data_IF_822956521168
#
_entry.id   IF_822956521168
#
_cell.length_a   1.000
_cell.length_b   1.000
_cell.length_c   1.000
_cell.angle_alpha   90.00
_cell.angle_beta   90.00
_cell.angle_gamma   90.00
#
_symmetry.space_group_name_H-M   'P 1'
#
loop_
_entity.id
_entity.type
_entity.pdbx_description
1 polymer ?
#
# COMPACT_ATOMS: atom_id res chain seq x y z
N UNK A 2 61.20 31.72 -18.08
CA UNK A 2 60.04 31.39 -17.21
C UNK A 2 58.92 30.81 -18.07
N UNK A 3 58.47 29.61 -17.72
CA UNK A 3 57.37 28.99 -18.43
C UNK A 3 56.75 27.93 -17.56
N UNK A 4 55.49 27.64 -17.86
CA UNK A 4 54.63 26.85 -17.00
C UNK A 4 54.26 25.59 -17.77
N UNK A 5 54.63 24.42 -17.26
CA UNK A 5 54.38 23.19 -17.99
C UNK A 5 53.33 22.43 -17.21
N UNK A 6 52.16 22.26 -17.82
CA UNK A 6 50.97 21.73 -17.19
C UNK A 6 50.68 20.37 -17.78
N UNK A 7 50.69 19.34 -16.97
CA UNK A 7 50.45 17.99 -17.47
C UNK A 7 49.36 17.30 -16.69
N UNK A 8 49.03 16.09 -17.13
CA UNK A 8 48.02 15.29 -16.50
C UNK A 8 46.72 15.45 -17.24
N UNK A 9 45.86 14.45 -17.10
CA UNK A 9 44.59 14.40 -17.81
C UNK A 9 43.50 15.31 -17.20
N UNK A 10 42.93 16.15 -18.07
CA UNK A 10 42.04 17.19 -17.66
C UNK A 10 40.68 17.10 -18.31
N UNK A 11 39.64 17.03 -17.49
CA UNK A 11 38.31 17.12 -18.01
C UNK A 11 37.57 18.31 -17.44
N UNK A 12 37.78 18.59 -16.17
CA UNK A 12 37.09 19.69 -15.55
C UNK A 12 37.96 20.93 -15.49
N UNK A 13 39.28 20.72 -15.49
CA UNK A 13 40.27 21.78 -15.33
C UNK A 13 40.46 22.55 -16.62
N UNK A 14 40.17 23.85 -16.55
CA UNK A 14 40.41 24.77 -17.64
C UNK A 14 41.69 25.54 -17.36
N UNK A 15 42.34 26.02 -18.42
CA UNK A 15 43.52 26.88 -18.31
C UNK A 15 43.42 27.96 -17.22
N UNK A 16 42.42 28.84 -17.31
CA UNK A 16 42.30 29.93 -16.36
C UNK A 16 42.33 29.48 -14.91
N UNK A 17 41.85 28.27 -14.62
CA UNK A 17 41.80 27.78 -13.26
C UNK A 17 43.22 27.78 -12.70
N UNK A 18 44.15 27.24 -13.46
CA UNK A 18 45.53 27.18 -12.98
C UNK A 18 46.16 28.56 -12.96
N UNK A 19 45.84 29.36 -14.00
CA UNK A 19 46.28 30.74 -14.10
C UNK A 19 45.86 31.55 -12.88
N UNK A 20 44.59 31.47 -12.50
CA UNK A 20 44.14 32.29 -11.41
C UNK A 20 44.72 31.83 -10.06
N UNK A 21 45.14 30.57 -9.99
CA UNK A 21 45.73 30.03 -8.76
C UNK A 21 47.08 30.68 -8.44
N UNK A 22 47.98 30.62 -9.41
CA UNK A 22 49.26 31.31 -9.35
C UNK A 22 49.13 32.86 -9.18
N UNK A 23 48.22 33.50 -9.92
CA UNK A 23 47.99 34.95 -9.82
C UNK A 23 47.57 35.41 -8.43
N UNK A 24 46.85 34.56 -7.71
CA UNK A 24 46.43 34.86 -6.36
C UNK A 24 47.63 35.05 -5.42
N UNK A 25 48.79 34.54 -5.86
CA UNK A 25 49.97 34.51 -5.01
C UNK A 25 50.90 35.70 -5.18
N UNK A 26 50.69 36.46 -6.25
CA UNK A 26 51.46 37.67 -6.47
C UNK A 26 51.40 38.14 -7.90
N UNK A 27 52.28 39.10 -8.22
CA UNK A 27 52.34 39.67 -9.56
C UNK A 27 52.82 38.63 -10.60
N UNK A 28 52.21 38.64 -11.83
CA UNK A 28 52.70 37.83 -12.95
C UNK A 28 54.11 38.25 -13.33
N UNK A 29 55.01 37.31 -13.55
CA UNK A 29 56.38 37.72 -13.81
C UNK A 29 57.26 37.46 -12.62
N UNK A 30 56.66 37.33 -11.44
CA UNK A 30 57.37 36.80 -10.28
C UNK A 30 56.97 35.35 -10.01
N UNK A 31 56.07 34.80 -10.84
CA UNK A 31 55.54 33.47 -10.56
C UNK A 31 56.60 32.42 -10.32
N UNK A 32 57.76 32.56 -10.97
CA UNK A 32 58.85 31.60 -10.80
C UNK A 32 59.52 31.65 -9.41
N UNK A 33 59.29 32.73 -8.65
CA UNK A 33 59.86 32.85 -7.31
C UNK A 33 58.87 32.44 -6.22
N UNK A 34 57.73 31.89 -6.61
CA UNK A 34 56.71 31.55 -5.63
C UNK A 34 57.04 30.24 -4.93
N UNK A 35 56.45 30.00 -3.77
CA UNK A 35 56.68 28.77 -3.04
C UNK A 35 55.80 27.62 -3.57
N UNK A 36 56.46 26.72 -4.25
CA UNK A 36 55.93 25.45 -4.74
C UNK A 36 54.90 24.79 -3.77
N UNK A 37 55.15 24.74 -2.47
CA UNK A 37 54.09 24.17 -1.60
C UNK A 37 52.86 25.05 -1.44
N UNK A 38 53.05 26.36 -1.50
CA UNK A 38 51.92 27.28 -1.46
C UNK A 38 51.09 27.21 -2.74
N UNK A 39 51.75 27.15 -3.88
CA UNK A 39 51.01 26.92 -5.10
C UNK A 39 50.16 25.65 -4.97
N UNK A 40 50.76 24.56 -4.51
CA UNK A 40 50.01 23.31 -4.37
C UNK A 40 48.77 23.52 -3.48
N UNK A 41 48.93 24.22 -2.36
CA UNK A 41 47.77 24.50 -1.52
C UNK A 41 46.68 25.26 -2.29
N UNK A 42 47.07 26.25 -3.09
CA UNK A 42 46.07 27.10 -3.74
C UNK A 42 45.29 26.29 -4.76
N UNK A 43 45.99 25.47 -5.52
CA UNK A 43 45.32 24.64 -6.48
C UNK A 43 44.37 23.66 -5.81
N UNK A 44 44.82 22.98 -4.73
CA UNK A 44 43.99 21.98 -4.07
C UNK A 44 42.72 22.62 -3.58
N UNK A 45 42.85 23.81 -2.95
CA UNK A 45 41.71 24.57 -2.40
C UNK A 45 40.72 25.11 -3.43
N UNK A 46 41.26 25.62 -4.54
CA UNK A 46 40.45 26.44 -5.43
C UNK A 46 39.76 25.54 -6.40
N UNK A 47 40.33 24.35 -6.58
CA UNK A 47 39.84 23.39 -7.55
C UNK A 47 39.53 22.05 -6.87
N UNK A 48 38.37 21.96 -6.18
CA UNK A 48 38.05 20.78 -5.37
C UNK A 48 37.87 19.48 -6.19
N UNK A 49 37.90 19.56 -7.52
CA UNK A 49 37.90 18.32 -8.31
C UNK A 49 39.30 17.76 -8.51
N UNK A 50 40.31 18.40 -7.94
CA UNK A 50 41.67 17.92 -8.03
C UNK A 50 41.96 16.92 -6.92
N UNK A 51 42.39 15.73 -7.32
CA UNK A 51 42.69 14.70 -6.34
C UNK A 51 44.16 14.74 -5.88
N UNK A 52 45.05 15.13 -6.78
CA UNK A 52 46.45 15.13 -6.46
C UNK A 52 47.07 16.17 -7.38
N UNK A 53 47.88 17.06 -6.81
CA UNK A 53 48.63 18.03 -7.59
C UNK A 53 50.05 17.96 -7.18
N UNK A 54 50.93 17.99 -8.14
CA UNK A 54 52.33 18.02 -7.80
C UNK A 54 52.95 19.25 -8.44
N UNK A 55 53.76 19.99 -7.70
CA UNK A 55 54.33 21.23 -8.20
C UNK A 55 55.83 21.29 -7.99
N UNK A 56 56.57 21.50 -9.06
CA UNK A 56 57.98 21.52 -8.90
C UNK A 56 58.64 22.39 -9.96
N UNK A 57 59.82 22.90 -9.61
CA UNK A 57 60.56 23.73 -10.50
C UNK A 57 61.55 22.85 -11.15
N UNK A 58 61.79 23.08 -12.44
CA UNK A 58 62.59 22.22 -13.25
C UNK A 58 63.49 23.08 -14.19
N UNK A 59 64.68 22.57 -14.46
CA UNK A 59 65.63 23.26 -15.27
C UNK A 59 65.26 23.05 -16.72
N UNK A 60 65.40 24.10 -17.56
CA UNK A 60 65.72 25.47 -17.18
C UNK A 60 64.45 26.29 -17.04
N UNK A 61 64.30 26.96 -15.92
CA UNK A 61 63.18 27.86 -15.72
C UNK A 61 61.79 27.29 -16.09
N UNK A 62 61.45 26.12 -15.54
CA UNK A 62 60.12 25.57 -15.78
C UNK A 62 59.44 25.28 -14.47
N UNK A 63 58.19 25.70 -14.37
CA UNK A 63 57.29 25.31 -13.30
C UNK A 63 56.45 24.16 -13.84
N UNK A 64 56.74 22.95 -13.34
CA UNK A 64 55.96 21.78 -13.69
C UNK A 64 54.84 21.60 -12.69
N UNK A 65 53.61 21.57 -13.20
CA UNK A 65 52.45 21.31 -12.38
C UNK A 65 51.77 20.12 -12.98
N UNK A 66 51.62 19.05 -12.20
CA UNK A 66 51.00 17.83 -12.77
C UNK A 66 49.73 17.52 -11.99
N UNK A 67 48.63 17.31 -12.72
CA UNK A 67 47.29 17.24 -12.13
C UNK A 67 46.71 15.88 -12.27
N UNK A 68 46.00 15.44 -11.24
CA UNK A 68 45.16 14.27 -11.32
C UNK A 68 43.79 14.58 -10.77
N UNK A 69 42.76 14.45 -11.61
CA UNK A 69 41.38 14.77 -11.25
C UNK A 69 40.67 13.56 -10.67
N UNK A 70 39.80 13.80 -9.69
CA UNK A 70 38.86 12.75 -9.25
C UNK A 70 38.06 12.30 -10.46
N UNK A 71 37.76 11.01 -10.57
CA UNK A 71 36.83 10.60 -11.64
C UNK A 71 35.48 10.12 -11.08
N UNK A 72 34.40 10.86 -11.35
CA UNK A 72 33.08 10.52 -10.77
C UNK A 72 32.50 9.22 -11.29
N UNK A 73 31.89 8.43 -10.41
CA UNK A 73 31.01 7.35 -10.89
C UNK A 73 29.57 7.61 -10.54
N UNK A 74 29.35 8.52 -9.61
CA UNK A 74 27.99 8.90 -9.27
C UNK A 74 27.90 10.31 -8.71
N UNK A 75 26.70 10.88 -8.73
CA UNK A 75 26.50 12.17 -8.11
C UNK A 75 26.16 11.88 -6.67
N UNK A 76 26.42 12.84 -5.79
CA UNK A 76 26.32 12.63 -4.38
C UNK A 76 25.55 13.76 -3.73
N UNK A 77 24.39 13.41 -3.18
CA UNK A 77 23.36 14.33 -2.71
C UNK A 77 23.75 15.80 -2.61
N UNK A 78 23.57 16.63 -3.62
CA UNK A 78 22.90 16.48 -4.88
C UNK A 78 23.82 17.37 -5.73
N UNK A 79 24.72 18.05 -5.02
CA UNK A 79 25.69 18.99 -5.56
C UNK A 79 27.07 18.39 -5.66
N UNK A 80 27.29 17.27 -5.01
CA UNK A 80 28.62 16.69 -5.05
C UNK A 80 28.70 15.48 -5.99
N UNK A 81 29.90 14.95 -6.13
CA UNK A 81 30.13 13.77 -6.92
C UNK A 81 30.94 12.79 -6.06
N UNK A 82 31.08 11.54 -6.52
CA UNK A 82 31.78 10.50 -5.78
C UNK A 82 32.53 9.61 -6.76
N UNK A 83 33.72 9.13 -6.37
CA UNK A 83 34.60 8.34 -7.27
C UNK A 83 34.60 6.86 -6.89
N UNK A 84 35.31 6.02 -7.65
CA UNK A 84 35.27 4.57 -7.44
C UNK A 84 35.75 4.15 -6.04
N UNK A 85 36.49 5.05 -5.39
CA UNK A 85 37.10 4.74 -4.11
C UNK A 85 36.31 5.32 -2.96
N UNK A 86 35.22 5.99 -3.30
CA UNK A 86 34.33 6.53 -2.28
C UNK A 86 34.75 7.91 -1.84
N UNK A 87 35.62 8.55 -2.61
CA UNK A 87 35.98 9.93 -2.35
C UNK A 87 34.96 10.88 -2.90
N UNK A 88 34.70 11.89 -2.08
CA UNK A 88 33.66 12.85 -2.30
C UNK A 88 34.30 14.15 -2.82
N UNK A 89 33.71 14.77 -3.83
CA UNK A 89 34.22 16.03 -4.36
C UNK A 89 33.10 16.84 -5.05
N UNK A 90 33.45 17.95 -5.66
CA UNK A 90 32.43 18.72 -6.35
C UNK A 90 33.04 19.41 -7.55
N UNK A 91 32.20 19.92 -8.43
CA UNK A 91 32.62 20.63 -9.62
C UNK A 91 31.50 21.56 -10.06
N UNK A 92 31.84 22.79 -10.45
CA UNK A 92 30.85 23.78 -10.83
C UNK A 92 29.84 23.20 -11.83
N UNK A 93 28.53 23.39 -11.58
CA UNK A 93 27.45 22.76 -12.33
C UNK A 93 27.58 22.95 -13.84
N UNK A 94 27.97 24.14 -14.28
CA UNK A 94 28.10 24.48 -15.70
C UNK A 94 29.04 23.53 -16.43
N UNK A 95 29.91 22.88 -15.68
CA UNK A 95 30.97 22.09 -16.26
C UNK A 95 30.63 20.63 -16.40
N UNK A 96 29.38 20.28 -16.13
CA UNK A 96 29.02 18.86 -16.02
C UNK A 96 27.59 18.48 -16.37
N UNK A 97 26.84 19.44 -16.93
CA UNK A 97 25.40 19.26 -17.10
C UNK A 97 25.00 18.22 -18.15
N UNK A 98 25.98 17.65 -18.86
CA UNK A 98 25.69 16.67 -19.91
C UNK A 98 26.19 15.24 -19.58
N UNK A 99 26.45 14.98 -18.30
CA UNK A 99 26.89 13.66 -17.87
C UNK A 99 25.76 12.85 -17.25
N UNK A 100 25.53 11.66 -17.80
CA UNK A 100 24.53 10.73 -17.27
C UNK A 100 25.13 9.90 -16.14
N UNK A 101 24.84 10.29 -14.91
CA UNK A 101 25.36 9.56 -13.76
C UNK A 101 24.26 9.12 -12.82
N UNK A 102 24.40 7.91 -12.26
CA UNK A 102 23.50 7.54 -11.20
C UNK A 102 23.57 8.56 -10.07
N UNK A 103 22.46 8.75 -9.35
CA UNK A 103 22.41 9.59 -8.17
C UNK A 103 22.39 8.79 -6.85
N UNK A 104 23.34 9.09 -5.99
CA UNK A 104 23.38 8.48 -4.71
C UNK A 104 23.06 9.53 -3.68
N UNK A 105 22.23 9.15 -2.71
CA UNK A 105 21.93 10.00 -1.58
C UNK A 105 22.25 9.21 -0.33
N UNK A 106 22.70 9.91 0.71
CA UNK A 106 23.09 9.31 1.98
C UNK A 106 23.49 10.33 3.05
N UNK A 107 23.56 9.87 4.31
CA UNK A 107 23.97 10.78 5.38
C UNK A 107 25.43 11.17 5.23
N UNK A 108 25.81 12.29 5.81
CA UNK A 108 27.16 12.74 5.59
C UNK A 108 28.15 11.74 6.19
N UNK A 109 29.12 11.35 5.37
CA UNK A 109 30.16 10.39 5.75
C UNK A 109 29.82 8.97 5.33
N UNK A 110 28.70 8.79 4.62
CA UNK A 110 28.30 7.44 4.26
C UNK A 110 28.63 7.09 2.81
N UNK A 111 29.30 8.03 2.11
CA UNK A 111 29.51 7.93 0.67
C UNK A 111 29.93 6.54 0.22
N UNK A 112 30.82 5.93 0.98
CA UNK A 112 31.39 4.65 0.62
C UNK A 112 30.46 3.50 0.95
N UNK A 113 29.70 3.65 2.04
CA UNK A 113 28.72 2.65 2.45
C UNK A 113 27.62 2.59 1.40
N UNK A 114 27.10 3.74 1.00
CA UNK A 114 26.09 3.80 -0.05
C UNK A 114 26.62 3.18 -1.33
N UNK A 115 27.89 3.43 -1.61
CA UNK A 115 28.46 3.06 -2.89
C UNK A 115 28.54 1.56 -3.05
N UNK A 116 28.95 0.88 -1.98
CA UNK A 116 29.11 -0.55 -1.99
C UNK A 116 27.74 -1.22 -2.14
N UNK A 117 26.69 -0.49 -1.77
CA UNK A 117 25.35 -1.02 -1.83
C UNK A 117 24.81 -0.83 -3.22
N UNK A 118 25.07 0.34 -3.80
CA UNK A 118 24.75 0.58 -5.20
C UNK A 118 25.51 -0.43 -6.08
N UNK A 119 26.76 -0.72 -5.71
CA UNK A 119 27.55 -1.75 -6.41
C UNK A 119 26.83 -3.09 -6.38
N UNK A 120 26.45 -3.54 -5.19
CA UNK A 120 25.89 -4.87 -5.04
C UNK A 120 24.49 -4.97 -5.65
N UNK A 121 23.61 -4.05 -5.26
CA UNK A 121 22.26 -4.04 -5.80
C UNK A 121 22.31 -3.89 -7.33
N UNK A 122 23.14 -2.97 -7.81
CA UNK A 122 23.25 -2.69 -9.25
C UNK A 122 23.58 -3.87 -10.13
N UNK A 123 24.45 -4.75 -9.63
CA UNK A 123 24.90 -5.92 -10.37
C UNK A 123 23.91 -7.07 -10.30
N UNK A 124 23.12 -7.14 -9.24
CA UNK A 124 22.09 -8.18 -9.14
C UNK A 124 20.92 -7.79 -10.03
N UNK A 125 20.75 -6.48 -10.21
CA UNK A 125 19.69 -5.94 -11.07
C UNK A 125 20.02 -6.05 -12.55
N UNK A 126 21.23 -5.65 -12.94
CA UNK A 126 21.64 -5.64 -14.35
C UNK A 126 21.68 -7.03 -14.98
N UNK A 127 21.76 -8.07 -14.14
CA UNK A 127 21.74 -9.47 -14.55
C UNK A 127 20.45 -9.78 -15.33
N UNK A 128 19.46 -8.91 -15.20
CA UNK A 128 18.16 -9.07 -15.85
C UNK A 128 17.81 -7.96 -16.87
N UNK A 129 17.82 -6.68 -16.47
CA UNK A 129 17.60 -5.58 -17.41
C UNK A 129 17.39 -4.25 -16.70
N UNK A 130 17.29 -4.33 -15.39
CA UNK A 130 17.01 -3.18 -14.56
C UNK A 130 18.23 -2.29 -14.47
N UNK A 131 18.06 -1.06 -14.90
CA UNK A 131 19.07 -0.02 -14.81
C UNK A 131 18.88 0.73 -13.49
N UNK A 132 19.87 0.63 -12.61
CA UNK A 132 19.78 1.30 -11.34
C UNK A 132 20.14 2.77 -11.50
N UNK A 133 19.14 3.63 -11.45
CA UNK A 133 19.28 5.06 -11.76
C UNK A 133 19.55 5.94 -10.52
N UNK A 134 18.99 5.58 -9.37
CA UNK A 134 19.16 6.36 -8.14
C UNK A 134 19.11 5.41 -6.96
N UNK A 135 19.78 5.78 -5.88
CA UNK A 135 19.85 4.96 -4.68
C UNK A 135 19.95 5.88 -3.47
N UNK A 136 18.98 5.78 -2.58
CA UNK A 136 18.92 6.65 -1.42
C UNK A 136 18.96 5.81 -0.17
N UNK A 137 19.96 6.03 0.67
CA UNK A 137 20.02 5.41 2.01
C UNK A 137 19.76 6.51 3.04
N UNK A 138 18.94 6.20 4.05
CA UNK A 138 18.59 7.14 5.11
C UNK A 138 19.53 6.93 6.27
N UNK A 139 19.44 7.77 7.29
CA UNK A 139 20.32 7.66 8.48
C UNK A 139 20.12 6.38 9.31
N UNK A 140 18.87 5.93 9.47
CA UNK A 140 18.57 4.50 9.68
C UNK A 140 18.96 3.90 8.33
N UNK A 141 19.22 2.61 8.24
CA UNK A 141 19.84 2.17 6.96
C UNK A 141 18.76 1.69 5.96
N UNK A 142 17.71 2.48 5.79
CA UNK A 142 16.58 2.18 4.91
C UNK A 142 16.90 2.57 3.48
N UNK A 143 16.43 1.80 2.51
CA UNK A 143 16.85 2.05 1.12
C UNK A 143 15.67 2.26 0.18
N UNK A 144 15.76 3.29 -0.66
CA UNK A 144 14.89 3.40 -1.83
C UNK A 144 15.66 3.55 -3.14
N UNK A 145 15.14 2.92 -4.19
CA UNK A 145 15.79 2.89 -5.49
C UNK A 145 14.88 3.43 -6.60
N UNK A 146 15.47 4.16 -7.53
CA UNK A 146 14.77 4.48 -8.74
C UNK A 146 15.40 3.65 -9.83
N UNK A 147 14.57 2.85 -10.50
CA UNK A 147 15.01 1.98 -11.56
C UNK A 147 14.84 2.67 -12.89
N UNK A 148 14.91 1.89 -13.97
CA UNK A 148 15.13 2.44 -15.30
C UNK A 148 14.06 3.44 -15.73
N UNK A 149 12.80 3.00 -15.79
CA UNK A 149 11.73 3.97 -15.89
C UNK A 149 11.63 4.69 -14.56
N UNK A 150 10.59 5.47 -14.33
CA UNK A 150 10.54 6.21 -13.08
C UNK A 150 10.11 5.31 -11.92
N UNK A 151 10.51 4.03 -11.93
CA UNK A 151 10.06 3.04 -10.93
C UNK A 151 10.73 3.17 -9.55
N UNK A 152 9.99 3.66 -8.57
CA UNK A 152 10.47 3.69 -7.18
C UNK A 152 10.31 2.34 -6.49
N UNK A 153 11.37 1.89 -5.83
CA UNK A 153 11.38 0.60 -5.20
C UNK A 153 11.72 0.81 -3.73
N UNK A 154 10.72 0.78 -2.87
CA UNK A 154 10.99 0.90 -1.46
C UNK A 154 11.40 -0.43 -0.86
N UNK A 155 12.65 -0.52 -0.43
CA UNK A 155 13.27 -1.79 -0.08
C UNK A 155 13.32 -1.97 1.43
N UNK A 156 13.36 -0.87 2.16
CA UNK A 156 13.34 -0.91 3.60
C UNK A 156 14.68 -1.03 4.28
N UNK A 157 14.62 -1.50 5.53
CA UNK A 157 15.69 -1.44 6.49
C UNK A 157 16.23 -2.82 6.80
N UNK A 158 15.59 -3.84 6.26
CA UNK A 158 15.86 -5.21 6.71
C UNK A 158 17.09 -5.88 6.13
N UNK A 159 16.89 -7.11 5.65
CA UNK A 159 17.80 -7.73 4.69
C UNK A 159 17.28 -7.44 3.28
N UNK A 160 18.02 -6.55 2.62
CA UNK A 160 17.59 -5.97 1.36
C UNK A 160 17.92 -6.79 0.11
N UNK A 161 18.97 -7.60 0.14
CA UNK A 161 19.29 -8.44 -1.01
C UNK A 161 18.23 -9.51 -1.25
N UNK A 162 17.64 -10.03 -0.17
CA UNK A 162 16.58 -11.05 -0.30
C UNK A 162 15.35 -10.45 -0.96
N UNK A 163 14.98 -9.25 -0.53
CA UNK A 163 13.81 -8.59 -1.04
C UNK A 163 14.05 -8.16 -2.48
N UNK A 164 15.22 -7.59 -2.74
CA UNK A 164 15.59 -7.19 -4.10
C UNK A 164 15.51 -8.40 -5.03
N UNK A 165 15.90 -9.56 -4.51
CA UNK A 165 15.87 -10.79 -5.29
C UNK A 165 14.43 -11.20 -5.61
N UNK A 166 13.58 -11.22 -4.60
CA UNK A 166 12.16 -11.54 -4.81
C UNK A 166 11.50 -10.59 -5.81
N UNK A 167 11.81 -9.29 -5.67
CA UNK A 167 11.39 -8.28 -6.64
C UNK A 167 11.73 -8.69 -8.07
N UNK A 168 12.97 -9.12 -8.28
CA UNK A 168 13.44 -9.55 -9.59
C UNK A 168 12.62 -10.75 -10.12
N UNK A 169 12.34 -11.71 -9.23
CA UNK A 169 11.58 -12.88 -9.63
C UNK A 169 10.16 -12.46 -9.98
N UNK A 170 9.57 -11.58 -9.18
CA UNK A 170 8.13 -11.34 -9.30
C UNK A 170 7.75 -10.01 -9.94
N UNK A 171 8.70 -9.39 -10.63
CA UNK A 171 8.38 -8.20 -11.43
C UNK A 171 7.87 -8.53 -12.85
N UNK A 172 8.46 -9.55 -13.53
CA UNK A 172 7.96 -9.89 -14.86
C UNK A 172 6.43 -9.98 -14.93
N UNK A 173 5.83 -10.78 -14.06
CA UNK A 173 4.40 -11.05 -14.13
C UNK A 173 3.53 -9.82 -13.82
N UNK A 174 4.02 -8.91 -12.96
CA UNK A 174 3.33 -7.66 -12.67
C UNK A 174 3.40 -6.70 -13.85
N UNK A 175 4.55 -6.72 -14.50
CA UNK A 175 4.76 -5.99 -15.75
C UNK A 175 3.71 -6.33 -16.82
N UNK A 176 3.53 -7.63 -17.06
CA UNK A 176 2.58 -8.12 -18.07
C UNK A 176 1.13 -7.75 -17.71
N UNK A 177 0.86 -7.66 -16.40
CA UNK A 177 -0.43 -7.25 -15.88
C UNK A 177 -0.70 -5.78 -16.18
N UNK A 178 0.29 -4.93 -15.93
CA UNK A 178 0.12 -3.49 -16.14
C UNK A 178 -0.03 -3.17 -17.63
N UNK A 179 0.76 -3.85 -18.46
CA UNK A 179 0.74 -3.64 -19.91
C UNK A 179 -0.59 -4.05 -20.57
N UNK A 180 -1.12 -5.20 -20.16
CA UNK A 180 -2.43 -5.67 -20.64
C UNK A 180 -3.51 -4.66 -20.25
N UNK A 181 -3.32 -3.99 -19.11
CA UNK A 181 -4.30 -3.05 -18.60
C UNK A 181 -3.87 -1.57 -18.80
N UNK A 182 -2.90 -1.36 -19.70
CA UNK A 182 -2.49 -0.01 -20.15
C UNK A 182 -1.87 0.93 -19.11
N UNK A 183 -1.38 0.36 -18.03
CA UNK A 183 -0.76 1.12 -16.96
C UNK A 183 0.71 0.73 -16.94
N UNK A 184 1.47 1.34 -16.03
CA UNK A 184 2.83 0.94 -15.81
C UNK A 184 3.11 1.01 -14.32
N UNK A 185 4.00 0.14 -13.86
CA UNK A 185 4.25 -0.03 -12.44
C UNK A 185 5.14 1.09 -11.97
N UNK A 186 4.61 2.01 -11.17
CA UNK A 186 5.35 3.20 -10.78
C UNK A 186 6.09 3.08 -9.43
N UNK A 187 5.61 2.17 -8.57
CA UNK A 187 6.11 2.07 -7.21
C UNK A 187 5.92 0.66 -6.69
N UNK A 188 6.88 0.20 -5.90
CA UNK A 188 6.79 -1.11 -5.26
C UNK A 188 7.33 -1.02 -3.85
N UNK A 189 6.61 -1.61 -2.92
CA UNK A 189 6.99 -1.56 -1.52
C UNK A 189 7.27 -2.98 -1.01
N UNK A 190 8.52 -3.42 -1.16
CA UNK A 190 8.96 -4.64 -0.48
C UNK A 190 9.64 -4.21 0.81
N UNK A 191 9.09 -3.25 1.53
CA UNK A 191 9.69 -2.79 2.77
C UNK A 191 9.58 -3.82 3.90
N UNK A 192 8.61 -4.71 3.79
CA UNK A 192 8.21 -5.55 4.92
C UNK A 192 8.20 -7.03 4.58
N UNK A 193 8.63 -7.83 5.55
CA UNK A 193 8.49 -9.29 5.50
C UNK A 193 7.01 -9.57 5.49
N UNK A 194 6.59 -10.53 4.67
CA UNK A 194 5.19 -11.01 4.69
C UNK A 194 4.22 -10.18 3.87
N UNK A 195 4.71 -9.15 3.19
CA UNK A 195 3.85 -8.25 2.46
C UNK A 195 4.50 -7.38 1.39
N UNK A 196 3.71 -7.03 0.40
CA UNK A 196 4.13 -6.13 -0.67
C UNK A 196 2.97 -5.24 -1.09
N UNK A 197 3.27 -3.98 -1.38
CA UNK A 197 2.30 -3.06 -1.95
C UNK A 197 2.84 -2.61 -3.29
N UNK A 198 1.93 -2.29 -4.20
CA UNK A 198 2.28 -1.95 -5.57
C UNK A 198 1.37 -0.84 -6.04
N UNK A 199 1.97 0.16 -6.67
CA UNK A 199 1.23 1.28 -7.26
C UNK A 199 1.46 1.44 -8.76
N UNK A 200 0.41 1.83 -9.48
CA UNK A 200 0.52 2.01 -10.91
C UNK A 200 0.11 3.42 -11.36
N UNK A 201 0.33 3.71 -12.63
CA UNK A 201 0.18 5.05 -13.20
C UNK A 201 0.02 4.86 -14.68
N UNK A 202 -0.63 5.81 -15.37
CA UNK A 202 -0.92 5.66 -16.79
C UNK A 202 0.36 5.56 -17.60
N UNK A 203 0.29 4.92 -18.77
CA UNK A 203 1.48 4.75 -19.59
C UNK A 203 1.51 5.78 -20.73
N UNK A 204 2.67 6.47 -20.91
CA UNK A 204 2.90 7.44 -22.01
C UNK A 204 2.51 6.91 -23.39
N UNK B 2 -64.41 -17.37 26.06
CA UNK B 2 -63.26 -16.45 26.13
C UNK B 2 -61.93 -17.21 25.96
N UNK B 3 -61.70 -17.73 24.75
CA UNK B 3 -60.46 -18.41 24.47
C UNK B 3 -59.65 -17.71 23.38
N UNK B 4 -58.33 -17.87 23.48
CA UNK B 4 -57.34 -17.27 22.59
C UNK B 4 -56.95 -18.29 21.53
N UNK B 5 -57.36 -18.04 20.29
CA UNK B 5 -57.03 -18.92 19.17
C UNK B 5 -55.88 -18.34 18.33
N UNK B 6 -54.70 -18.94 18.46
CA UNK B 6 -53.49 -18.51 17.76
C UNK B 6 -53.27 -19.31 16.49
N UNK B 7 -53.07 -18.61 15.39
CA UNK B 7 -52.68 -19.26 14.14
C UNK B 7 -51.44 -18.59 13.54
N UNK B 8 -50.74 -19.32 12.70
CA UNK B 8 -49.55 -18.81 12.04
C UNK B 8 -48.34 -19.67 12.29
N UNK B 9 -47.43 -19.69 11.31
CA UNK B 9 -46.15 -20.38 11.41
C UNK B 9 -45.28 -19.66 12.43
N UNK B 10 -44.96 -20.33 13.53
CA UNK B 10 -44.24 -19.68 14.65
C UNK B 10 -42.98 -20.42 15.05
N UNK B 11 -41.86 -19.69 15.14
CA UNK B 11 -40.62 -20.27 15.64
C UNK B 11 -40.14 -19.59 16.92
N UNK B 12 -40.39 -18.27 17.02
CA UNK B 12 -39.82 -17.46 18.09
C UNK B 12 -40.88 -17.07 19.11
N UNK B 13 -42.13 -17.06 18.67
CA UNK B 13 -43.24 -16.65 19.50
C UNK B 13 -43.71 -17.78 20.43
N UNK B 14 -43.81 -17.45 21.72
CA UNK B 14 -44.32 -18.38 22.72
C UNK B 14 -45.73 -17.95 23.10
N UNK B 15 -46.63 -18.91 23.23
CA UNK B 15 -48.03 -18.61 23.62
C UNK B 15 -48.14 -17.50 24.65
N UNK B 16 -47.23 -17.54 25.63
CA UNK B 16 -47.17 -16.58 26.70
C UNK B 16 -46.86 -15.16 26.27
N UNK B 17 -46.01 -14.99 25.24
CA UNK B 17 -45.68 -13.63 24.77
C UNK B 17 -46.93 -12.82 24.47
N UNK B 18 -47.90 -13.48 23.84
CA UNK B 18 -49.13 -12.84 23.43
C UNK B 18 -50.04 -12.61 24.64
N UNK B 19 -50.25 -13.67 25.42
CA UNK B 19 -50.97 -13.55 26.69
C UNK B 19 -50.55 -12.26 27.37
N UNK B 20 -49.24 -12.13 27.50
CA UNK B 20 -48.63 -11.06 28.28
C UNK B 20 -48.86 -9.67 27.67
N UNK B 21 -48.91 -9.60 26.34
CA UNK B 21 -49.14 -8.32 25.66
C UNK B 21 -50.52 -7.77 25.99
N UNK B 22 -51.51 -8.66 25.93
CA UNK B 22 -52.91 -8.35 26.24
C UNK B 22 -53.08 -8.02 27.73
N UNK B 23 -52.47 -8.84 28.59
CA UNK B 23 -52.51 -8.61 30.02
C UNK B 23 -51.98 -7.25 30.40
N UNK B 24 -50.97 -6.76 29.67
CA UNK B 24 -50.30 -5.51 30.01
C UNK B 24 -51.18 -4.27 29.86
N UNK B 25 -52.47 -4.49 29.64
CA UNK B 25 -53.46 -3.42 29.53
C UNK B 25 -54.36 -3.35 30.78
N UNK B 26 -55.50 -2.68 30.68
CA UNK B 26 -56.43 -2.52 31.80
C UNK B 26 -57.12 -3.84 32.21
N UNK B 29 -61.38 -8.42 32.31
CA UNK B 29 -60.24 -9.24 31.91
C UNK B 29 -60.55 -9.99 30.64
N UNK B 30 -61.84 -10.20 30.40
CA UNK B 30 -62.34 -10.98 29.26
C UNK B 30 -61.74 -10.54 27.92
N UNK B 31 -61.03 -11.45 27.26
CA UNK B 31 -60.46 -11.19 25.94
C UNK B 31 -61.48 -10.55 25.00
N UNK B 32 -62.69 -11.08 25.06
CA UNK B 32 -63.82 -10.59 24.27
C UNK B 32 -64.16 -9.12 24.56
N UNK B 33 -63.64 -8.55 25.65
CA UNK B 33 -63.82 -7.11 25.90
C UNK B 33 -62.64 -6.23 25.46
N UNK B 34 -61.45 -6.80 25.30
CA UNK B 34 -60.26 -5.99 24.98
C UNK B 34 -60.40 -5.38 23.61
N UNK B 35 -59.77 -4.23 23.39
CA UNK B 35 -59.86 -3.57 22.09
C UNK B 35 -58.88 -4.17 21.11
N UNK B 36 -59.45 -4.70 20.04
CA UNK B 36 -58.71 -5.43 19.00
C UNK B 36 -57.48 -4.68 18.44
N UNK B 37 -57.62 -3.37 18.19
CA UNK B 37 -56.57 -2.55 17.60
C UNK B 37 -55.43 -2.21 18.55
N UNK B 38 -55.78 -2.05 19.83
CA UNK B 38 -54.79 -1.83 20.86
C UNK B 38 -53.94 -3.07 21.09
N UNK B 39 -54.55 -4.26 21.04
CA UNK B 39 -53.76 -5.48 21.27
C UNK B 39 -52.85 -5.73 20.07
N UNK B 40 -53.37 -5.48 18.87
CA UNK B 40 -52.51 -5.52 17.68
C UNK B 40 -51.30 -4.63 17.89
N UNK B 41 -51.55 -3.37 18.28
CA UNK B 41 -50.46 -2.41 18.48
C UNK B 41 -49.50 -2.87 19.57
N UNK B 42 -50.03 -3.49 20.62
CA UNK B 42 -49.18 -4.02 21.68
C UNK B 42 -48.28 -5.11 21.15
N UNK B 43 -48.85 -5.98 20.33
CA UNK B 43 -48.08 -7.08 19.82
C UNK B 43 -46.97 -6.58 18.88
N UNK B 44 -47.33 -5.69 17.95
CA UNK B 44 -46.34 -5.10 17.05
C UNK B 44 -45.19 -4.39 17.79
N UNK B 45 -45.51 -3.65 18.86
CA UNK B 45 -44.48 -2.90 19.60
C UNK B 45 -43.73 -3.70 20.68
N UNK B 46 -44.28 -4.81 21.17
CA UNK B 46 -43.59 -5.61 22.19
C UNK B 46 -42.76 -6.74 21.59
N UNK B 47 -43.16 -7.20 20.41
CA UNK B 47 -42.51 -8.36 19.81
C UNK B 47 -41.81 -7.99 18.50
N UNK B 48 -40.50 -7.68 18.58
CA UNK B 48 -39.79 -7.18 17.39
C UNK B 48 -39.65 -8.19 16.26
N UNK B 49 -39.79 -9.48 16.54
CA UNK B 49 -39.73 -10.48 15.46
C UNK B 49 -41.06 -10.76 14.73
N UNK B 50 -42.15 -10.07 15.10
CA UNK B 50 -43.43 -10.24 14.41
C UNK B 50 -43.54 -9.28 13.23
N UNK B 51 -43.83 -9.81 12.05
CA UNK B 51 -43.83 -9.00 10.82
C UNK B 51 -45.24 -8.50 10.58
N UNK B 52 -46.22 -9.27 11.04
CA UNK B 52 -47.61 -8.92 10.84
C UNK B 52 -48.49 -9.67 11.85
N UNK B 53 -49.55 -9.00 12.29
CA UNK B 53 -50.48 -9.53 13.31
C UNK B 53 -51.91 -9.15 12.97
N UNK B 54 -52.79 -10.15 12.96
CA UNK B 54 -54.21 -9.88 12.86
C UNK B 54 -54.92 -10.21 14.13
N UNK B 55 -55.86 -9.36 14.49
CA UNK B 55 -56.71 -9.63 15.63
C UNK B 55 -58.17 -9.44 15.21
N UNK B 56 -58.94 -10.49 15.47
CA UNK B 56 -60.32 -10.61 15.05
C UNK B 56 -61.08 -11.22 16.23
N UNK B 57 -62.30 -10.78 16.46
CA UNK B 57 -63.17 -11.55 17.34
C UNK B 57 -64.08 -12.46 16.50
N UNK B 58 -64.21 -13.72 16.91
CA UNK B 58 -65.26 -14.56 16.37
C UNK B 58 -66.21 -14.94 17.47
N UNK B 59 -67.34 -14.27 17.45
CA UNK B 59 -68.34 -14.43 18.47
C UNK B 59 -68.84 -15.83 18.37
N UNK B 60 -69.23 -16.43 19.53
CA UNK B 60 -69.33 -15.76 20.84
C UNK B 60 -68.10 -15.76 21.78
N UNK B 61 -67.00 -16.41 21.40
CA UNK B 61 -66.04 -16.76 22.44
C UNK B 61 -64.54 -16.81 22.04
N UNK B 62 -64.21 -16.41 20.82
CA UNK B 62 -62.85 -16.60 20.33
C UNK B 62 -62.18 -15.29 19.97
N UNK B 63 -61.00 -15.07 20.53
CA UNK B 63 -60.13 -14.02 20.03
C UNK B 63 -59.20 -14.73 19.08
N UNK B 64 -59.31 -14.40 17.79
CA UNK B 64 -58.49 -15.05 16.78
C UNK B 64 -57.33 -14.16 16.45
N UNK B 65 -56.12 -14.63 16.76
CA UNK B 65 -54.93 -13.84 16.43
C UNK B 65 -54.04 -14.64 15.50
N UNK B 66 -53.70 -14.03 14.37
CA UNK B 66 -52.82 -14.66 13.36
C UNK B 66 -51.47 -13.94 13.27
N UNK B 67 -50.38 -14.69 13.37
CA UNK B 67 -49.05 -14.07 13.43
C UNK B 67 -48.17 -14.49 12.27
N UNK B 68 -47.46 -13.53 11.69
CA UNK B 68 -46.38 -13.86 10.78
C UNK B 68 -45.07 -13.30 11.30
N UNK B 69 -44.08 -14.18 11.41
CA UNK B 69 -42.75 -13.79 11.90
C UNK B 69 -41.77 -13.49 10.78
N UNK B 70 -40.75 -12.69 11.08
CA UNK B 70 -39.66 -12.47 10.15
C UNK B 70 -38.88 -13.76 10.15
N UNK B 71 -38.36 -14.14 8.98
CA UNK B 71 -37.48 -15.29 8.84
C UNK B 71 -36.09 -14.77 8.49
N UNK B 72 -35.09 -15.09 9.33
CA UNK B 72 -33.77 -14.50 9.14
C UNK B 72 -33.00 -15.26 8.09
N UNK B 73 -32.27 -14.57 7.23
CA UNK B 73 -31.33 -15.28 6.35
C UNK B 73 -29.92 -14.93 6.71
N UNK B 74 -29.74 -13.89 7.54
CA UNK B 74 -28.42 -13.51 8.04
C UNK B 74 -28.46 -12.67 9.33
N UNK B 75 -27.31 -12.51 9.97
CA UNK B 75 -27.22 -11.65 11.16
C UNK B 75 -26.77 -10.26 10.78
N UNK B 76 -27.05 -9.30 11.67
CA UNK B 76 -26.78 -7.90 11.43
C UNK B 76 -26.90 -7.17 12.75
N UNK B 77 -25.89 -6.48 13.25
CA UNK B 77 -24.53 -6.59 12.91
C UNK B 77 -24.07 -7.79 13.73
N UNK B 78 -24.13 -7.66 15.04
CA UNK B 78 -23.97 -8.82 15.89
C UNK B 78 -25.26 -9.16 16.61
N UNK B 79 -26.03 -8.13 16.95
CA UNK B 79 -27.22 -8.27 17.78
C UNK B 79 -28.50 -8.57 16.97
N UNK B 80 -28.61 -8.00 15.78
CA UNK B 80 -29.86 -8.04 15.04
C UNK B 80 -29.89 -9.16 14.01
N UNK B 81 -30.99 -9.25 13.29
CA UNK B 81 -31.12 -10.20 12.19
C UNK B 81 -31.75 -9.44 11.06
N UNK B 82 -31.62 -9.97 9.84
CA UNK B 82 -32.22 -9.36 8.67
C UNK B 82 -32.92 -10.43 7.86
N UNK B 83 -34.03 -10.07 7.23
CA UNK B 83 -34.80 -11.02 6.43
C UNK B 83 -34.58 -10.85 4.92
N UNK B 84 -35.05 -11.82 4.14
CA UNK B 84 -34.85 -11.84 2.66
C UNK B 84 -35.09 -10.50 2.01
N UNK B 85 -36.12 -9.79 2.49
CA UNK B 85 -36.53 -8.51 1.94
C UNK B 85 -35.80 -7.29 2.55
N UNK B 86 -34.78 -7.52 3.37
CA UNK B 86 -33.98 -6.42 3.87
C UNK B 86 -34.43 -5.88 5.22
N UNK B 87 -35.44 -6.52 5.81
CA UNK B 87 -35.97 -6.06 7.08
C UNK B 87 -35.14 -6.48 8.28
N UNK B 88 -34.79 -5.48 9.06
CA UNK B 88 -34.01 -5.60 10.27
C UNK B 88 -34.92 -5.91 11.47
N UNK B 89 -34.56 -6.93 12.23
CA UNK B 89 -35.30 -7.23 13.44
C UNK B 89 -34.38 -7.82 14.49
N UNK B 90 -34.92 -8.21 15.63
CA UNK B 90 -34.10 -8.89 16.63
C UNK B 90 -34.88 -10.02 17.29
N UNK B 91 -34.18 -10.82 18.09
CA UNK B 91 -34.82 -11.84 18.93
C UNK B 91 -34.09 -11.91 20.29
N UNK B 92 -34.72 -12.55 21.28
CA UNK B 92 -33.88 -12.96 22.40
C UNK B 92 -32.93 -14.10 22.00
N UNK B 93 -31.61 -13.94 22.26
CA UNK B 93 -30.59 -14.95 21.91
C UNK B 93 -30.74 -16.32 22.61
N UNK B 94 -31.66 -16.42 23.57
CA UNK B 94 -32.02 -17.72 24.15
C UNK B 94 -32.95 -18.49 23.21
N UNK B 95 -33.62 -17.76 22.32
CA UNK B 95 -34.64 -18.33 21.44
C UNK B 95 -34.02 -18.94 20.19
N UNK B 96 -32.85 -18.45 19.81
CA UNK B 96 -32.09 -19.06 18.72
C UNK B 96 -30.60 -18.75 18.79
N UNK B 97 -29.86 -19.80 19.12
CA UNK B 97 -28.41 -19.79 19.12
C UNK B 97 -27.93 -20.63 17.93
N UNK B 98 -28.41 -21.87 17.87
CA UNK B 98 -28.03 -22.85 16.85
C UNK B 98 -28.44 -22.44 15.43
N UNK B 99 -27.48 -21.91 14.68
CA UNK B 99 -27.57 -21.67 13.23
C UNK B 99 -26.29 -21.04 12.68
N UNK B 100 -25.82 -21.55 11.55
CA UNK B 100 -24.79 -20.86 10.77
C UNK B 100 -25.54 -19.92 9.81
N UNK B 101 -25.18 -18.63 9.81
CA UNK B 101 -25.78 -17.66 8.90
C UNK B 101 -24.74 -16.68 8.49
N UNK B 102 -24.79 -16.20 7.23
CA UNK B 102 -23.79 -15.18 6.92
C UNK B 102 -23.86 -14.04 7.94
N UNK B 103 -22.71 -13.52 8.34
CA UNK B 103 -22.70 -12.35 9.18
C UNK B 103 -22.55 -11.13 8.33
N UNK B 104 -23.50 -10.23 8.46
CA UNK B 104 -23.43 -8.97 7.76
C UNK B 104 -23.19 -7.87 8.77
N UNK B 105 -22.42 -6.87 8.37
CA UNK B 105 -22.20 -5.69 9.17
C UNK B 105 -22.36 -4.45 8.31
N UNK B 106 -22.73 -3.32 8.92
CA UNK B 106 -22.83 -2.01 8.23
C UNK B 106 -23.56 -0.96 9.07
N UNK B 107 -23.64 0.30 8.59
CA UNK B 107 -24.27 1.37 9.37
C UNK B 107 -25.79 1.26 9.45
N UNK B 108 -26.36 1.98 10.41
CA UNK B 108 -27.81 2.11 10.53
C UNK B 108 -28.39 2.40 9.14
N UNK B 109 -29.46 1.70 8.77
CA UNK B 109 -30.12 1.90 7.47
C UNK B 109 -29.46 1.25 6.25
N UNK B 110 -28.38 0.48 6.43
CA UNK B 110 -27.76 -0.18 5.28
C UNK B 110 -27.94 -1.70 5.15
N UNK B 111 -28.87 -2.29 5.91
CA UNK B 111 -29.06 -3.74 5.86
C UNK B 111 -29.44 -4.28 4.48
N UNK B 112 -30.41 -3.66 3.80
CA UNK B 112 -30.83 -4.11 2.48
C UNK B 112 -29.68 -3.91 1.51
N UNK B 113 -28.90 -2.87 1.74
CA UNK B 113 -27.83 -2.48 0.86
C UNK B 113 -26.80 -3.59 0.90
N UNK B 114 -26.43 -3.97 2.13
CA UNK B 114 -25.35 -4.89 2.34
C UNK B 114 -25.82 -6.27 1.90
N UNK B 115 -27.09 -6.56 2.13
CA UNK B 115 -27.62 -7.88 1.85
C UNK B 115 -27.58 -8.07 0.35
N UNK B 116 -28.01 -7.03 -0.35
CA UNK B 116 -28.05 -7.03 -1.78
C UNK B 116 -26.65 -7.27 -2.35
N UNK B 117 -25.67 -6.58 -1.79
CA UNK B 117 -24.31 -6.66 -2.21
C UNK B 117 -23.79 -8.05 -1.93
N UNK B 118 -23.95 -8.47 -0.67
CA UNK B 118 -23.56 -9.80 -0.26
C UNK B 118 -24.10 -10.85 -1.24
N UNK B 119 -25.33 -10.68 -1.73
CA UNK B 119 -25.89 -11.61 -2.74
C UNK B 119 -25.22 -11.52 -4.13
N UNK B 120 -25.02 -10.29 -4.63
CA UNK B 120 -24.44 -10.09 -5.96
C UNK B 120 -22.98 -10.56 -5.99
N UNK B 121 -22.21 -10.18 -4.97
CA UNK B 121 -20.81 -10.51 -4.91
C UNK B 121 -20.65 -12.03 -4.68
N UNK B 122 -21.45 -12.60 -3.78
CA UNK B 122 -21.40 -14.05 -3.52
C UNK B 122 -21.64 -14.88 -4.75
N UNK B 123 -22.54 -14.42 -5.61
CA UNK B 123 -22.88 -15.12 -6.86
C UNK B 123 -21.70 -15.13 -7.83
N UNK B 124 -20.91 -14.04 -7.86
CA UNK B 124 -19.72 -13.94 -8.70
C UNK B 124 -18.57 -14.77 -8.12
N UNK B 125 -18.41 -14.74 -6.80
CA UNK B 125 -17.38 -15.54 -6.12
C UNK B 125 -17.59 -17.06 -6.25
N UNK B 126 -18.82 -17.53 -6.02
CA UNK B 126 -19.17 -18.96 -6.09
C UNK B 126 -18.99 -19.55 -7.49
N UNK B 127 -19.10 -18.70 -8.51
CA UNK B 127 -18.80 -19.12 -9.88
C UNK B 127 -17.40 -19.74 -10.00
N UNK B 128 -16.49 -19.35 -9.09
CA UNK B 128 -15.15 -19.97 -9.01
C UNK B 128 -15.01 -20.98 -7.88
N UNK B 129 -14.53 -20.55 -6.72
CA UNK B 129 -14.17 -21.50 -5.69
C UNK B 129 -14.60 -20.98 -4.36
N UNK B 130 -14.91 -19.68 -4.37
CA UNK B 130 -14.94 -18.86 -3.18
C UNK B 130 -16.30 -18.82 -2.53
N UNK B 131 -16.28 -18.91 -1.21
CA UNK B 131 -17.47 -18.82 -0.38
C UNK B 131 -17.36 -17.54 0.43
N UNK B 132 -18.37 -16.68 0.29
CA UNK B 132 -18.41 -15.42 1.02
C UNK B 132 -18.88 -15.72 2.45
N UNK B 133 -17.97 -15.54 3.42
CA UNK B 133 -18.30 -15.81 4.81
C UNK B 133 -18.93 -14.64 5.58
N UNK B 134 -18.24 -13.50 5.58
CA UNK B 134 -18.83 -12.26 6.11
C UNK B 134 -18.63 -11.13 5.12
N UNK B 135 -19.43 -10.08 5.28
CA UNK B 135 -19.35 -8.95 4.41
C UNK B 135 -19.68 -7.76 5.27
N UNK B 136 -18.74 -6.85 5.41
CA UNK B 136 -18.96 -5.66 6.21
C UNK B 136 -18.81 -4.40 5.35
N UNK B 137 -19.67 -3.40 5.59
CA UNK B 137 -19.48 -2.05 5.06
C UNK B 137 -19.17 -1.11 6.25
N UNK B 138 -18.17 -0.27 6.10
CA UNK B 138 -17.78 0.72 7.11
C UNK B 138 -18.78 1.88 7.28
N UNK B 139 -18.47 2.82 8.18
CA UNK B 139 -19.23 4.07 8.31
C UNK B 139 -19.04 5.00 7.10
N UNK B 140 -17.79 5.13 6.63
CA UNK B 140 -17.54 5.46 5.23
C UNK B 140 -18.18 4.26 4.52
N UNK B 141 -18.21 4.21 3.20
CA UNK B 141 -18.93 3.04 2.65
C UNK B 141 -17.98 2.11 1.92
N UNK B 142 -16.99 1.67 2.69
CA UNK B 142 -15.93 0.80 2.25
C UNK B 142 -16.27 -0.65 2.61
N UNK B 143 -15.97 -1.58 1.71
CA UNK B 143 -16.31 -2.99 1.92
C UNK B 143 -15.13 -3.85 2.36
N UNK B 144 -15.33 -4.58 3.45
CA UNK B 144 -14.32 -5.51 3.92
C UNK B 144 -15.00 -6.84 3.90
N UNK B 145 -14.48 -7.78 3.11
CA UNK B 145 -15.19 -9.01 3.03
C UNK B 145 -14.35 -10.23 3.33
N UNK B 146 -14.91 -11.15 4.14
CA UNK B 146 -14.14 -12.32 4.54
C UNK B 146 -14.51 -13.52 3.70
N UNK B 147 -13.52 -14.06 3.00
CA UNK B 147 -13.71 -15.22 2.19
C UNK B 147 -13.55 -16.49 3.01
N UNK B 148 -13.05 -17.54 2.38
CA UNK B 148 -13.21 -18.87 2.92
C UNK B 148 -11.92 -19.58 3.30
N UNK B 149 -10.89 -18.84 3.74
CA UNK B 149 -9.62 -19.52 3.97
C UNK B 149 -8.57 -18.95 4.95
N UNK B 150 -8.90 -17.94 5.73
CA UNK B 150 -10.05 -17.11 5.53
C UNK B 150 -9.46 -15.76 5.10
N UNK B 151 -9.30 -15.64 3.80
CA UNK B 151 -8.75 -14.47 3.14
C UNK B 151 -9.59 -13.22 3.43
N UNK B 152 -8.94 -12.17 3.92
CA UNK B 152 -9.56 -10.85 4.03
C UNK B 152 -9.44 -10.09 2.71
N UNK B 153 -10.54 -9.52 2.24
CA UNK B 153 -10.54 -8.76 1.00
C UNK B 153 -11.05 -7.34 1.23
N UNK B 154 -10.15 -6.35 1.25
CA UNK B 154 -10.57 -4.96 1.36
C UNK B 154 -10.85 -4.40 -0.03
N UNK B 155 -12.13 -4.19 -0.33
CA UNK B 155 -12.55 -3.71 -1.63
C UNK B 155 -12.60 -2.19 -1.72
N UNK B 156 -12.74 -1.52 -0.58
CA UNK B 156 -12.83 -0.06 -0.59
C UNK B 156 -14.15 0.48 -1.11
N UNK B 157 -14.30 1.79 -1.09
CA UNK B 157 -15.54 2.41 -1.51
C UNK B 157 -15.53 2.61 -2.99
N UNK B 158 -16.60 2.20 -3.67
CA UNK B 158 -16.77 2.64 -5.03
C UNK B 158 -17.36 1.66 -6.01
N UNK B 159 -16.58 1.37 -7.05
CA UNK B 159 -16.97 0.47 -8.10
C UNK B 159 -16.62 -0.93 -7.64
N UNK B 160 -17.50 -1.54 -6.85
CA UNK B 160 -17.06 -2.70 -6.12
C UNK B 160 -17.22 -4.02 -6.89
N UNK B 161 -18.19 -4.11 -7.78
CA UNK B 161 -18.24 -5.26 -8.69
C UNK B 161 -17.02 -5.26 -9.61
N UNK B 162 -16.72 -4.12 -10.21
CA UNK B 162 -15.57 -3.99 -11.10
C UNK B 162 -14.33 -4.52 -10.39
N UNK B 163 -14.14 -4.11 -9.14
CA UNK B 163 -12.96 -4.47 -8.32
C UNK B 163 -12.90 -5.96 -8.02
N UNK B 164 -14.01 -6.50 -7.51
CA UNK B 164 -14.13 -7.91 -7.23
C UNK B 164 -13.83 -8.82 -8.44
N UNK B 165 -14.18 -8.35 -9.63
CA UNK B 165 -13.92 -9.12 -10.84
C UNK B 165 -12.41 -9.27 -11.05
N UNK B 166 -11.68 -8.19 -10.81
CA UNK B 166 -10.23 -8.18 -10.97
C UNK B 166 -9.55 -9.10 -9.97
N UNK B 167 -10.11 -9.16 -8.77
CA UNK B 167 -9.63 -10.08 -7.75
C UNK B 167 -9.82 -11.53 -8.18
N UNK B 168 -10.98 -11.81 -8.77
CA UNK B 168 -11.30 -13.12 -9.35
C UNK B 168 -10.28 -13.49 -10.43
N UNK B 169 -10.06 -12.59 -11.39
CA UNK B 169 -9.20 -12.86 -12.52
C UNK B 169 -7.74 -13.02 -12.07
N UNK B 170 -7.34 -12.22 -11.07
CA UNK B 170 -5.96 -12.20 -10.60
C UNK B 170 -5.61 -13.29 -9.60
N UNK B 171 -6.49 -13.53 -8.63
CA UNK B 171 -6.15 -14.39 -7.49
C UNK B 171 -5.47 -15.72 -7.82
N UNK B 172 -6.11 -16.58 -8.66
CA UNK B 172 -5.56 -17.91 -8.96
C UNK B 172 -4.03 -17.96 -8.97
N UNK B 173 -3.44 -17.08 -9.77
CA UNK B 173 -2.00 -17.07 -10.00
C UNK B 173 -1.20 -16.76 -8.73
N UNK B 174 -1.75 -15.93 -7.85
CA UNK B 174 -1.08 -15.52 -6.62
C UNK B 174 -0.96 -16.67 -5.61
N UNK B 175 -2.04 -17.43 -5.43
CA UNK B 175 -2.00 -18.55 -4.48
C UNK B 175 -1.30 -19.78 -5.06
N UNK B 176 -0.75 -19.67 -6.27
CA UNK B 176 0.07 -20.72 -6.83
C UNK B 176 1.40 -20.77 -6.07
N UNK B 177 2.00 -19.59 -5.87
CA UNK B 177 3.17 -19.45 -5.00
C UNK B 177 2.68 -19.02 -3.62
N UNK B 178 2.00 -19.93 -2.92
CA UNK B 178 1.44 -19.60 -1.61
C UNK B 178 2.32 -20.12 -0.50
N UNK B 179 2.15 -21.40 -0.18
CA UNK B 179 2.86 -21.99 0.93
C UNK B 179 4.14 -22.65 0.52
N UNK B 180 4.20 -23.10 -0.73
CA UNK B 180 5.46 -23.48 -1.33
C UNK B 180 6.29 -22.22 -1.54
N UNK B 181 6.27 -21.70 -2.77
CA UNK B 181 7.13 -20.60 -3.19
C UNK B 181 6.97 -19.35 -2.29
N UNK B 185 -1.90 -16.65 0.94
CA UNK B 185 -2.38 -15.28 0.75
C UNK B 185 -3.53 -14.93 1.71
N UNK B 186 -3.24 -14.11 2.72
CA UNK B 186 -4.22 -13.89 3.80
C UNK B 186 -5.01 -12.58 3.70
N UNK B 187 -4.70 -11.76 2.69
CA UNK B 187 -5.05 -10.34 2.70
C UNK B 187 -4.79 -9.71 1.33
N UNK B 188 -5.83 -9.06 0.79
CA UNK B 188 -5.73 -8.39 -0.50
C UNK B 188 -6.46 -7.06 -0.39
N UNK B 189 -5.75 -5.99 -0.67
CA UNK B 189 -6.28 -4.65 -0.46
C UNK B 189 -6.34 -3.82 -1.76
N UNK B 190 -7.48 -3.89 -2.47
CA UNK B 190 -7.77 -3.13 -3.72
C UNK B 190 -8.51 -1.84 -3.32
N UNK B 191 -8.14 -1.24 -2.19
CA UNK B 191 -8.94 -0.21 -1.53
C UNK B 191 -8.65 1.21 -1.99
N UNK B 192 -7.41 1.43 -2.43
CA UNK B 192 -7.00 2.78 -2.76
C UNK B 192 -6.82 2.93 -4.24
N UNK B 193 -6.65 4.17 -4.69
CA UNK B 193 -6.59 4.46 -6.09
C UNK B 193 -5.25 4.01 -6.67
N UNK B 194 -5.31 3.22 -7.74
CA UNK B 194 -4.11 2.79 -8.46
C UNK B 194 -3.01 2.27 -7.56
N UNK B 195 -3.43 1.42 -6.62
CA UNK B 195 -2.54 0.75 -5.67
C UNK B 195 -3.20 -0.56 -5.28
N UNK B 196 -2.48 -1.39 -4.54
CA UNK B 196 -2.96 -2.69 -4.06
C UNK B 196 -1.87 -3.28 -3.19
N UNK B 197 -2.23 -3.74 -2.00
CA UNK B 197 -1.29 -4.38 -1.11
C UNK B 197 -1.75 -5.82 -1.01
N UNK B 198 -0.82 -6.74 -0.80
CA UNK B 198 -1.20 -8.11 -0.49
C UNK B 198 -0.39 -8.57 0.71
N UNK B 199 -0.91 -9.58 1.39
CA UNK B 199 -0.21 -10.12 2.54
C UNK B 199 -0.28 -11.61 2.55
N UNK B 200 0.66 -12.23 3.26
CA UNK B 200 0.62 -13.67 3.42
C UNK B 200 1.03 -14.09 4.83
N UNK B 201 0.76 -15.36 5.15
CA UNK B 201 1.17 -15.96 6.41
C UNK B 201 1.53 -17.41 6.15
N UNK B 202 2.26 -18.05 7.11
CA UNK B 202 2.43 -19.51 7.05
C UNK B 202 1.08 -20.22 7.10
N UNK B 203 0.92 -21.26 6.28
CA UNK B 203 -0.37 -21.92 6.08
C UNK B 203 -0.13 -23.38 5.65
N UNK B 204 0.51 -24.15 6.37
#
# INVERSE_FOLDING_TARGET
MSKLVLTGERHYTRNDDIRQSILALGEPGTFMTQDVNIIQTQIEQRLPWIKQVSVRKQWPDELKIHLVEYVPIARWNDQHMVDAEGNTFSVPPERTSKQVLPMLYGPEGSANEVLQGYREMGQMLAKDRFTLKEAAMTARRSWQLTLNNDIKLNLGRGDTMKRLARFVELYPVLQQQAQTDGKRISYVDLRYDSGAAVGWAPLPPEESTQQQNQAQAEQQ
MSKLVLTGERHYTRNDDIRQSILALGEPGTFMTQDVNIIQTQIEQRLPWIKQVSVRKQWPDELKIHLVEYVPIARWNDQHMVDAEGNTFSVPPERTSKQVLPMLYGPEGSANEVLQGYREMGQMLAKDRFTLKEAAMTARRSWQLTLNNDIKLNLGRGDTMKRLARFVELYPVLQQQAQTDGKRISYVDLRYDSGAAVGWAPLPPEESTQQQNQAQAEQQ
#
